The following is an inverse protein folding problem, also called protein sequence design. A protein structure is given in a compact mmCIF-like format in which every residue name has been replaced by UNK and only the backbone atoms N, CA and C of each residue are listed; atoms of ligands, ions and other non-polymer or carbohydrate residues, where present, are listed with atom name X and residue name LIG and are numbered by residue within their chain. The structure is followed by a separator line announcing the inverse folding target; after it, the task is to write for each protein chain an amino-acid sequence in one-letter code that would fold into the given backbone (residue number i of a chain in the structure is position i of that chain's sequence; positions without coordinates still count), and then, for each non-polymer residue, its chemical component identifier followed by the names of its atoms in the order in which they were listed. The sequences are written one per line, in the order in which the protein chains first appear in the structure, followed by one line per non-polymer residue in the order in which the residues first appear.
data_IF_625354900651
#
_entry.id   IF_625354900651
#
_cell.length_a   1.000
_cell.length_b   1.000
_cell.length_c   1.000
_cell.angle_alpha   90.00
_cell.angle_beta   90.00
_cell.angle_gamma   90.00
#
_symmetry.space_group_name_H-M   'P 1'
#
loop_
_entity.id
_entity.type
_entity.pdbx_description
1 polymer ?
#
# COMPACT_ATOMS: atom_id res chain seq x y z
N UNK A 1 20.89 10.38 -22.75
CA UNK A 1 19.86 9.33 -21.96
C UNK A 1 20.38 8.18 -22.11
N UNK A 2 20.46 7.55 -20.68
CA UNK A 2 20.62 5.88 -20.38
C UNK A 2 19.64 5.21 -20.97
N UNK A 3 19.91 4.16 -21.75
CA UNK A 3 18.90 3.24 -22.55
C UNK A 3 18.24 2.73 -21.21
N UNK A 4 16.76 2.25 -21.16
CA UNK A 4 16.42 1.84 -20.24
C UNK A 4 16.68 0.28 -20.40
N UNK A 5 17.26 -0.10 -18.92
CA UNK A 5 17.59 -2.05 -18.73
C UNK A 5 16.45 -2.35 -19.60
N UNK A 6 16.54 -4.13 -19.88
CA UNK A 6 16.04 -5.06 -20.42
C UNK A 6 14.77 -5.45 -19.26
N UNK A 7 13.96 -5.61 -19.67
CA UNK A 7 12.92 -5.89 -18.60
C UNK A 7 12.94 -7.66 -17.98
N UNK A 8 12.50 -7.78 -16.45
CA UNK A 8 13.42 -9.00 -16.10
C UNK A 8 12.38 -10.43 -16.62
N UNK A 9 11.33 -10.07 -17.31
CA UNK A 9 10.48 -10.84 -17.63
C UNK A 9 10.26 -11.42 -19.38
N UNK A 10 9.37 -12.46 -19.77
CA UNK A 10 8.80 -12.53 -21.04
C UNK A 10 7.37 -11.78 -21.35
N UNK A 11 6.89 -11.05 -22.15
CA UNK A 11 5.46 -11.16 -22.33
C UNK A 11 5.26 -12.71 -23.32
N UNK A 12 4.16 -13.11 -22.61
CA UNK A 12 3.39 -14.13 -23.27
C UNK A 12 2.23 -14.29 -24.04
N UNK A 13 1.61 -13.09 -23.12
CA UNK A 13 -0.28 -12.44 -23.19
C UNK A 13 0.22 -10.55 -24.03
N UNK A 14 -0.89 -10.52 -24.97
CA UNK A 14 -0.72 -9.98 -25.08
C UNK A 14 -2.61 -9.23 -25.78
N UNK A 15 -2.73 -7.49 -25.28
CA UNK A 15 -4.36 -7.71 -25.35
C UNK A 15 -4.20 -6.17 -26.34
N UNK A 16 -5.25 -6.56 -27.52
CA UNK A 16 -5.25 -5.43 -28.40
C UNK A 16 -5.91 -4.50 -28.46
N UNK A 17 -4.99 -2.86 -28.06
CA UNK A 17 -5.92 -1.23 -27.85
C UNK A 17 -6.26 -0.95 -28.94
N UNK A 18 -7.75 -0.30 -28.70
CA UNK A 18 -8.26 0.77 -29.25
C UNK A 18 -6.85 1.96 -29.78
N UNK A 19 -6.70 2.27 -31.09
CA UNK A 19 -6.56 3.81 -31.76
C UNK A 19 -7.03 4.48 -31.82
N UNK A 20 -7.21 5.82 -32.14
CA UNK A 20 -8.11 6.80 -31.99
C UNK A 20 -7.39 7.99 -31.92
N UNK A 21 -7.86 8.73 -33.09
CA UNK A 21 -7.74 10.12 -32.99
C UNK A 21 -7.69 11.22 -32.26
N UNK A 22 -7.22 12.45 -32.37
CA UNK A 22 -7.20 13.59 -31.22
C UNK A 22 -8.47 14.35 -30.97
N UNK A 23 -9.52 14.24 -32.05
CA UNK A 23 -10.85 14.44 -32.32
C UNK A 23 -11.47 13.50 -31.05
N UNK A 24 -11.73 12.10 -31.35
CA UNK A 24 -12.16 11.28 -30.44
C UNK A 24 -11.59 11.41 -29.11
N UNK A 25 -10.76 11.64 -28.55
CA UNK A 25 -9.95 11.67 -27.67
C UNK A 25 -10.50 13.32 -27.05
N UNK A 26 -10.47 14.13 -27.66
CA UNK A 26 -10.87 15.40 -26.90
C UNK A 26 -12.30 15.57 -26.56
N UNK A 27 -13.73 14.76 -27.65
CA UNK A 27 -14.82 14.57 -27.85
C UNK A 27 -14.91 13.63 -25.99
N UNK A 28 -14.40 12.29 -25.72
CA UNK A 28 -14.77 11.64 -24.81
C UNK A 28 -14.25 12.64 -24.03
N UNK A 29 -13.04 13.44 -23.11
CA UNK A 29 -12.55 14.36 -22.42
C UNK A 29 -13.39 15.21 -21.45
N UNK A 30 -13.92 15.88 -23.01
CA UNK A 30 -15.14 16.68 -22.58
C UNK A 30 -16.66 16.08 -22.14
N UNK A 31 -17.20 14.92 -22.87
CA UNK A 31 -18.20 14.14 -22.27
C UNK A 31 -17.95 13.88 -20.73
N UNK A 32 -16.54 13.23 -20.34
CA UNK A 32 -16.18 12.86 -19.14
C UNK A 32 -16.25 13.71 -18.07
N UNK A 33 -16.65 15.35 -18.85
CA UNK A 33 -16.25 16.68 -17.85
C UNK A 33 -14.81 17.20 -17.41
N UNK A 34 -13.92 16.61 -18.08
CA UNK A 34 -12.33 16.36 -17.74
C UNK A 34 -12.00 15.23 -16.49
N UNK A 35 -12.58 14.57 -16.04
CA UNK A 35 -12.68 13.74 -14.98
C UNK A 35 -12.02 12.45 -15.80
N UNK A 36 -10.99 12.62 -15.45
CA UNK A 36 -10.66 11.11 -16.08
C UNK A 36 -11.16 9.28 -15.38
N UNK A 37 -11.64 9.53 -13.98
CA UNK A 37 -12.54 8.33 -13.94
C UNK A 37 -13.41 8.38 -14.42
N UNK A 38 -14.42 8.94 -15.29
CA UNK A 38 -15.59 8.83 -15.83
C UNK A 38 -15.08 8.21 -17.57
N UNK A 39 -13.88 8.00 -17.51
CA UNK A 39 -13.38 7.92 -19.11
C UNK A 39 -13.75 6.03 -19.21
N UNK A 40 -14.01 5.39 -20.08
CA UNK A 40 -13.87 3.99 -20.18
C UNK A 40 -12.77 3.79 -20.62
N UNK A 41 -12.50 2.19 -20.00
CA UNK A 41 -11.33 2.23 -20.42
C UNK A 41 -10.79 1.41 -21.88
N UNK A 42 -11.75 1.40 -22.53
CA UNK A 42 -11.57 1.43 -24.62
C UNK A 42 -11.34 2.84 -24.68
N UNK A 43 -11.38 4.03 -23.91
CA UNK A 43 -10.91 5.25 -24.48
C UNK A 43 -9.71 5.54 -24.24
N UNK A 44 -8.77 4.39 -23.26
CA UNK A 44 -7.50 5.08 -23.05
C UNK A 44 -6.61 4.20 -23.03
N UNK A 45 -5.46 4.71 -24.23
CA UNK A 45 -4.71 3.86 -24.66
C UNK A 45 -3.16 3.41 -23.59
N UNK A 46 -2.97 4.42 -22.79
CA UNK A 46 -1.94 4.49 -21.73
C UNK A 46 -2.59 4.87 -20.30
N UNK A 47 -2.75 3.84 -19.55
CA UNK A 47 -3.60 3.98 -18.34
C UNK A 47 -2.30 4.32 -17.32
N UNK A 48 -2.59 4.99 -16.84
CA UNK A 48 -1.60 5.79 -15.42
C UNK A 48 -2.10 5.93 -14.33
N UNK A 49 -3.27 5.49 -14.45
CA UNK A 49 -3.99 6.50 -13.55
C UNK A 49 -3.90 5.59 -11.72
N UNK A 50 -3.91 4.46 -11.54
CA UNK A 50 -3.29 4.06 -10.71
C UNK A 50 -2.46 2.60 -10.57
N UNK A 51 -2.17 2.01 -9.30
CA UNK A 51 -0.98 0.80 -8.92
C UNK A 51 -2.66 -0.27 -8.92
N UNK A 52 -3.78 0.13 -8.92
CA UNK A 52 -3.88 -0.67 -7.95
C UNK A 52 -5.31 -1.63 -9.13
N UNK A 53 -4.89 -3.26 -8.75
CA UNK A 53 -5.49 -4.45 -8.95
C UNK A 53 -5.04 -4.34 -11.29
N UNK A 54 -3.34 -3.38 -11.59
CA UNK A 54 -3.67 -3.25 -12.60
C UNK A 54 -2.29 -3.88 -13.62
N UNK A 55 -1.44 -4.49 -12.45
CA UNK A 55 -0.15 -5.26 -12.60
C UNK A 55 -0.24 -6.57 -13.19
N UNK A 56 0.52 -6.82 -14.08
CA UNK A 56 0.61 -8.00 -14.57
C UNK A 56 0.79 -9.46 -13.48
N UNK A 57 0.14 -10.21 -13.40
CA UNK A 57 0.09 -11.07 -13.50
C UNK A 57 1.36 -12.58 -13.54
N UNK A 58 2.38 -13.11 -12.66
CA UNK A 58 2.68 -13.90 -13.72
C UNK A 58 2.44 -15.30 -14.01
N UNK A 59 3.07 -16.01 -14.76
CA UNK A 59 2.39 -17.11 -15.18
C UNK A 59 2.45 -18.34 -14.22
N UNK A 60 2.70 -17.87 -13.30
CA UNK A 60 2.92 -18.80 -11.81
C UNK A 60 1.39 -18.49 -11.07
N UNK A 61 1.27 -17.09 -11.18
CA UNK A 61 -0.04 -16.86 -10.29
C UNK A 61 -1.02 -17.41 -10.87
N UNK A 62 -1.03 -17.19 -12.69
CA UNK A 62 -2.12 -17.48 -13.25
C UNK A 62 -2.34 -19.41 -13.10
N UNK A 63 -1.57 -19.93 -12.57
CA UNK A 63 -1.21 -21.48 -13.10
C UNK A 63 -1.37 -21.70 -11.20
N UNK A 64 -1.35 -20.72 -10.33
CA UNK A 64 -1.78 -20.88 -8.86
C UNK A 64 -3.95 -20.95 -9.27
N UNK A 65 -4.17 -19.49 -10.16
CA UNK A 65 -5.51 -19.47 -10.66
C UNK A 65 -5.98 -20.76 -10.87
N UNK A 66 -5.83 -21.75 -11.68
CA UNK A 66 -6.21 -22.68 -12.38
C UNK A 66 -6.38 -24.22 -11.23
N UNK A 67 -5.57 -23.89 -10.33
CA UNK A 67 -5.23 -25.08 -9.21
C UNK A 67 -5.84 -24.77 -8.08
N UNK A 68 -6.41 -23.45 -7.34
CA UNK A 68 -7.00 -23.15 -6.68
C UNK A 68 -8.41 -23.87 -6.28
N UNK A 69 -8.62 -24.26 -5.12
CA UNK A 69 -10.04 -24.62 -4.43
C UNK A 69 -11.38 -24.12 -4.14
N UNK A 70 -12.07 -24.59 -4.34
CA UNK A 70 -13.15 -23.09 -4.14
C UNK A 70 -14.13 -24.22 -2.99
N UNK A 71 -13.93 -23.66 -1.72
CA UNK A 71 -14.49 -24.50 -0.54
C UNK A 71 -14.85 -22.89 0.61
N UNK A 72 -16.58 -23.43 0.83
CA UNK A 72 -17.16 -21.94 1.66
C UNK A 72 -16.24 -21.94 3.04
N UNK A 73 -15.70 -23.10 3.44
CA UNK A 73 -14.57 -23.36 4.83
C UNK A 73 -13.00 -24.19 4.79
N UNK A 74 -12.32 -23.59 4.95
CA UNK A 74 -11.11 -24.33 5.18
C UNK A 74 -10.63 -24.91 3.62
N UNK A 75 -10.75 -24.51 2.88
CA UNK A 75 -9.69 -24.13 1.21
C UNK A 75 -8.67 -24.69 1.52
N UNK A 76 -7.57 -25.39 0.85
CA UNK A 76 -6.32 -25.42 0.61
C UNK A 76 -5.78 -24.08 0.36
N UNK A 77 -6.40 -24.03 -0.59
CA UNK A 77 -5.76 -22.55 -1.17
C UNK A 77 -5.66 -21.08 0.46
N UNK A 78 -6.31 -21.36 1.33
CA UNK A 78 -6.03 -20.48 2.36
C UNK A 78 -5.11 -20.79 3.62
N UNK A 79 -5.47 -22.24 3.65
CA UNK A 79 -3.80 -22.20 4.56
C UNK A 79 -2.53 -22.39 3.53
N UNK A 80 -2.34 -22.58 2.07
CA UNK A 80 -1.36 -22.10 1.27
C UNK A 80 -1.46 -20.56 1.84
N UNK A 81 -2.07 -19.63 1.91
CA UNK A 81 -2.29 -18.21 1.76
C UNK A 81 -1.16 -17.87 3.49
N UNK A 82 -2.11 -18.56 4.32
CA UNK A 82 -1.72 -18.38 5.66
C UNK A 82 -0.09 -18.88 6.02
N UNK A 83 -0.16 -19.48 5.06
CA UNK A 83 1.45 -19.97 5.41
C UNK A 83 2.25 -19.03 5.12
N UNK A 84 1.78 -18.56 3.63
CA UNK A 84 2.81 -17.54 2.84
C UNK A 84 2.97 -16.00 3.73
N UNK A 85 1.76 -15.81 4.43
CA UNK A 85 1.79 -14.83 5.66
C UNK A 85 2.68 -15.30 6.50
N UNK A 86 2.14 -16.05 7.27
CA UNK A 86 3.31 -16.41 8.34
C UNK A 86 4.79 -16.23 7.92
N UNK A 87 5.30 -16.79 7.14
CA UNK A 87 6.48 -17.28 6.31
C UNK A 87 7.13 -15.91 6.06
N UNK A 88 6.61 -14.92 5.44
CA UNK A 88 7.02 -13.59 5.38
C UNK A 88 6.62 -12.79 6.39
N UNK A 89 5.70 -12.39 6.97
CA UNK A 89 5.51 -10.85 7.92
C UNK A 89 5.46 -12.06 9.52
N UNK A 90 5.32 -12.70 9.77
CA UNK A 90 5.21 -13.32 11.09
C UNK A 90 4.33 -13.21 12.22
N UNK A 91 3.27 -13.02 11.54
CA UNK A 91 1.77 -12.94 11.99
C UNK A 91 0.79 -14.09 11.93
N UNK A 92 0.83 -14.34 13.69
CA UNK A 92 -0.01 -16.02 13.25
C UNK A 92 -1.09 -15.52 13.23
N UNK A 93 -2.12 -14.66 13.42
CA UNK A 93 -3.55 -14.58 12.99
C UNK A 93 -3.52 -13.53 11.86
N UNK A 94 -4.72 -14.09 10.59
CA UNK A 94 -5.18 -13.00 9.50
C UNK A 94 -6.71 -13.91 9.22
N UNK A 95 -7.13 -12.25 8.44
CA UNK A 95 -8.94 -12.62 8.16
C UNK A 95 -8.35 -12.07 6.25
N UNK A 96 -8.48 -13.05 5.48
CA UNK A 96 -8.60 -12.70 3.83
C UNK A 96 -10.35 -11.31 4.06
N UNK A 97 -9.56 -10.62 3.27
CA UNK A 97 -10.95 -9.61 2.65
C UNK A 97 -10.72 -9.57 1.18
N UNK A 98 -11.15 -9.00 0.37
CA UNK A 98 -11.56 -9.10 -0.84
C UNK A 98 -10.97 -7.85 -1.29
N UNK A 99 -10.52 -6.73 -0.29
CA UNK A 99 -9.68 -5.54 -0.46
C UNK A 99 -8.88 -4.92 0.63
N UNK A 100 -7.84 -3.58 0.28
CA UNK A 100 -7.78 -3.00 1.32
C UNK A 100 -8.71 -2.48 2.18
N UNK A 101 -9.48 -1.82 1.51
CA UNK A 101 -10.36 -0.96 2.23
C UNK A 101 -11.57 -1.67 3.25
N UNK A 102 -11.77 -2.93 2.61
CA UNK A 102 -12.58 -4.01 3.68
C UNK A 102 -11.26 -4.57 4.57
N UNK A 103 -10.29 -4.26 4.77
CA UNK A 103 -9.32 -4.98 5.78
C UNK A 103 -9.10 -3.62 6.94
N UNK A 104 -9.42 -2.62 5.95
CA UNK A 104 -9.50 -1.29 6.79
C UNK A 104 -11.41 -1.55 7.48
N UNK A 105 -11.95 -1.57 7.14
CA UNK A 105 -13.35 -1.72 7.63
C UNK A 105 -13.04 -2.72 8.73
N UNK A 106 -12.70 -4.30 8.73
CA UNK A 106 -13.18 -4.97 9.75
C UNK A 106 -12.17 -4.71 10.85
N UNK A 107 -10.98 -3.73 10.50
CA UNK A 107 -10.09 -3.75 11.99
C UNK A 107 -10.38 -2.88 11.90
N UNK A 108 -10.61 -1.10 11.75
CA UNK A 108 -11.19 -0.31 12.36
C UNK A 108 -12.89 -0.35 13.08
N UNK A 109 -13.22 -1.30 12.45
CA UNK A 109 -14.61 -1.52 13.54
C UNK A 109 -14.36 -2.08 14.60
N UNK A 110 -13.40 -3.10 14.39
CA UNK A 110 -13.24 -3.39 15.81
C UNK A 110 -12.24 -3.04 16.85
N UNK A 111 -11.45 -1.86 16.67
CA UNK A 111 -10.39 -0.99 17.49
C UNK A 111 -11.26 -0.11 17.70
N UNK A 112 -11.99 0.97 16.84
CA UNK A 112 -12.50 2.44 17.04
C UNK A 112 -13.97 2.09 17.86
N UNK A 113 -14.22 3.51 19.06
CA UNK A 113 -15.26 3.90 19.53
C UNK A 113 -15.11 5.86 19.16
N UNK A 114 -16.40 6.12 19.37
CA UNK A 114 -16.40 7.02 19.15
C UNK A 114 -15.87 8.35 19.69
N UNK A 115 -15.01 9.34 19.34
CA UNK A 115 -14.21 10.56 19.82
C UNK A 115 -12.79 9.97 19.85
N UNK A 116 -12.92 8.50 19.80
CA UNK A 116 -10.81 8.36 19.36
C UNK A 116 -9.90 9.23 19.09
N UNK A 117 -8.47 8.67 18.98
CA UNK A 117 -7.72 9.55 18.30
C UNK A 117 -6.94 8.80 17.47
N UNK A 118 -6.63 8.95 16.56
CA UNK A 118 -6.09 7.77 15.39
C UNK A 118 -4.31 8.85 14.94
N UNK A 119 -3.46 8.45 15.51
CA UNK A 119 -2.47 9.31 14.76
C UNK A 119 -1.56 8.63 13.88
N UNK A 120 -1.48 9.09 13.00
CA UNK A 120 -0.30 8.58 11.62
C UNK A 120 0.80 9.42 10.67
N UNK A 121 1.38 8.51 10.01
CA UNK A 121 2.07 9.64 9.63
C UNK A 121 1.78 10.12 8.23
N UNK A 122 0.57 9.87 7.44
CA UNK A 122 0.02 10.54 6.57
C UNK A 122 -1.29 9.45 6.32
N UNK A 123 -2.92 9.75 7.25
CA UNK A 123 -3.40 8.91 6.55
C UNK A 123 -3.63 8.50 4.93
N UNK A 124 -4.02 7.63 4.63
CA UNK A 124 -4.47 7.52 3.35
C UNK A 124 -5.91 7.97 3.32
N UNK A 125 -6.47 8.00 1.80
CA UNK A 125 -7.97 8.44 1.69
C UNK A 125 -8.72 7.39 2.42
N UNK A 126 -8.93 6.28 1.94
CA UNK A 126 -9.97 5.22 2.73
C UNK A 126 -9.36 5.16 4.19
N UNK A 127 -8.44 4.98 4.84
CA UNK A 127 -8.46 4.87 6.14
C UNK A 127 -8.31 5.96 6.68
N UNK A 128 -8.23 7.41 6.33
CA UNK A 128 -8.94 8.70 7.22
C UNK A 128 -10.44 8.49 7.05
N UNK A 129 -11.02 7.83 6.35
CA UNK A 129 -12.61 7.89 6.08
C UNK A 129 -12.75 6.98 6.69
N UNK A 130 -12.38 5.89 6.99
CA UNK A 130 -12.56 4.90 7.66
C UNK A 130 -12.84 5.49 9.30
N UNK A 131 -11.84 6.22 10.20
CA UNK A 131 -11.59 6.48 11.14
C UNK A 131 -12.51 7.95 11.67
N UNK A 132 -12.69 8.47 10.12
CA UNK A 132 -13.72 10.11 10.42
C UNK A 132 -15.16 9.91 10.41
N UNK A 133 -15.74 8.58 9.75
CA UNK A 133 -17.09 7.80 9.51
C UNK A 133 -17.56 7.23 11.05
N UNK A 134 -16.25 6.83 11.92
CA UNK A 134 -16.83 6.27 13.07
C UNK A 134 -16.48 7.66 14.27
N UNK A 135 -16.80 8.57 13.70
CA UNK A 135 -16.21 9.91 14.68
C UNK A 135 -15.05 10.02 15.10
N UNK A 136 -14.20 9.04 14.56
CA UNK A 136 -13.14 9.42 15.50
C UNK A 136 -12.06 10.73 14.35
N UNK A 137 -11.09 10.87 15.05
CA UNK A 137 -9.95 11.37 14.70
C UNK A 137 -8.70 11.45 14.04
N UNK A 138 -8.32 11.52 13.12
CA UNK A 138 -7.10 10.77 12.25
C UNK A 138 -6.56 12.63 12.00
N UNK A 139 -5.00 11.94 12.91
CA UNK A 139 -4.07 13.23 12.91
C UNK A 139 -3.08 12.58 12.33
N UNK A 140 -2.51 13.31 11.52
CA UNK A 140 -1.41 13.67 10.76
C UNK A 140 -0.26 14.05 11.65
N UNK A 141 1.18 13.09 11.87
CA UNK A 141 2.51 13.54 12.46
C UNK A 141 3.45 13.13 11.22
N UNK A 142 3.13 13.67 10.07
CA UNK A 142 4.40 13.26 9.38
C UNK A 142 5.28 14.43 9.38
N UNK A 143 6.55 14.38 9.18
CA UNK A 143 7.31 14.89 9.21
C UNK A 143 7.74 16.17 8.52
N UNK A 144 7.89 17.78 8.68
CA UNK A 144 7.58 18.91 8.02
C UNK A 144 8.14 18.81 6.39
N UNK A 145 9.38 18.46 6.44
CA UNK A 145 9.81 17.95 4.75
C UNK A 145 8.89 17.42 3.90
N UNK A 146 8.26 16.44 4.09
CA UNK A 146 7.04 16.14 3.20
C UNK A 146 6.39 16.87 2.42
N UNK A 147 5.74 18.04 3.18
CA UNK A 147 5.12 19.07 2.75
C UNK A 147 6.31 19.66 1.79
N UNK A 148 7.42 20.04 1.08
CA UNK A 148 8.58 20.62 0.40
C UNK A 148 8.61 20.02 -0.99
N UNK A 149 7.57 19.69 -1.44
CA UNK A 149 8.28 18.87 -3.06
C UNK A 149 8.99 18.81 -3.45
N UNK A 150 9.78 19.34 -3.14
CA UNK A 150 11.41 19.92 -3.90
C UNK A 150 12.40 20.00 -3.09
N UNK A 151 12.36 19.66 -2.31
CA UNK A 151 13.33 19.02 -1.19
C UNK A 151 13.51 17.17 -1.02
N UNK A 152 14.65 17.00 -1.40
CA UNK A 152 15.57 15.34 -1.16
C UNK A 152 15.76 15.12 -0.05
N UNK A 153 14.51 13.73 0.08
CA UNK A 153 15.60 13.27 1.43
C UNK A 153 15.36 11.67 0.97
N UNK A 154 16.13 11.05 1.70
CA UNK A 154 16.19 9.25 1.08
C UNK A 154 14.75 8.74 1.21
N UNK A 155 14.16 9.07 2.65
CA UNK A 155 13.01 9.05 3.41
C UNK A 155 12.39 10.29 3.87
N UNK A 156 11.24 10.42 3.10
CA UNK A 156 10.26 11.75 3.29
C UNK A 156 8.88 11.52 3.59
N UNK A 157 8.67 9.83 3.59
CA UNK A 157 7.27 9.38 3.88
C UNK A 157 7.45 8.74 5.67
N UNK A 158 8.11 9.41 6.70
CA UNK A 158 8.51 9.49 7.88
C UNK A 158 7.75 9.72 8.91
N UNK A 159 7.26 8.64 10.30
CA UNK A 159 6.51 9.78 11.27
C UNK A 159 7.67 10.55 11.64
N UNK A 160 7.27 11.95 12.09
CA UNK A 160 7.16 12.82 12.99
C UNK A 160 7.14 11.91 14.61
N UNK A 161 8.51 12.00 15.24
CA UNK A 161 8.32 11.00 16.38
C UNK A 161 8.00 11.85 17.67
N UNK A 162 8.74 13.32 17.72
CA UNK A 162 8.05 14.20 18.39
C UNK A 162 6.55 14.79 18.65
N UNK A 163 6.18 14.50 17.43
CA UNK A 163 4.51 15.07 17.08
C UNK A 163 3.56 13.78 17.56
N UNK A 164 4.31 12.57 17.02
CA UNK A 164 3.63 11.64 17.93
C UNK A 164 3.53 10.87 19.29
N UNK A 165 5.23 11.47 19.98
CA UNK A 165 5.47 11.20 21.92
C UNK A 165 4.26 12.35 21.80
N UNK A 166 4.37 13.84 21.65
CA UNK A 166 3.67 14.75 21.76
C UNK A 166 2.28 14.57 22.09
N UNK A 167 1.66 14.18 21.00
CA UNK A 167 -0.04 13.37 21.18
C UNK A 167 -0.28 12.35 21.89
N UNK A 168 0.51 11.52 22.26
CA UNK A 168 0.44 10.14 22.78
C UNK A 168 0.66 10.64 24.47
N UNK A 169 1.42 11.65 24.80
CA UNK A 169 1.16 12.20 26.14
C UNK A 169 0.20 12.98 26.92
N UNK A 170 -0.22 13.80 25.92
CA UNK A 170 -1.30 14.77 26.04
C UNK A 170 -3.18 14.07 25.92
N UNK A 171 -2.95 12.72 25.71
CA UNK A 171 -4.34 12.38 25.34
C UNK A 171 -4.42 11.06 26.52
N UNK A 172 -5.49 10.67 26.96
CA UNK A 172 -5.18 9.54 27.63
C UNK A 172 -5.37 8.22 26.56
N UNK A 173 -4.57 7.14 27.27
CA UNK A 173 -4.48 5.72 26.43
C UNK A 173 -5.52 5.19 26.17
N UNK A 174 -6.31 5.28 26.69
CA UNK A 174 -7.96 4.84 26.13
C UNK A 174 -8.76 5.15 24.66
N UNK A 175 -7.93 6.68 24.66
CA UNK A 175 -8.25 7.22 23.88
C UNK A 175 -7.65 7.02 22.26
N UNK A 176 -6.67 6.60 22.31
CA UNK A 176 -5.79 6.21 21.36
C UNK A 176 -5.64 4.57 20.83
N UNK A 177 -6.59 3.90 20.12
CA UNK A 177 -6.75 2.40 20.41
C UNK A 177 -5.21 1.75 19.41
N UNK A 178 -5.17 2.90 18.12
CA UNK A 178 -3.36 2.19 17.92
C UNK A 178 -2.64 3.71 17.06
N UNK A 179 -2.14 3.14 16.71
CA UNK A 179 -0.63 4.11 15.86
C UNK A 179 -0.71 3.80 14.35
N UNK A 180 -1.06 4.54 12.98
CA UNK A 180 -1.29 4.16 11.80
C UNK A 180 0.51 4.60 11.53
N UNK A 181 1.12 3.53 10.41
CA UNK A 181 2.39 3.75 9.99
C UNK A 181 1.89 3.08 8.70
N UNK A 182 1.84 3.99 7.35
CA UNK A 182 1.91 3.92 6.18
C UNK A 182 3.05 3.54 5.46
N UNK A 183 3.12 2.41 4.38
CA UNK A 183 4.67 2.17 4.15
C UNK A 183 4.00 1.64 2.68
N UNK A 184 4.12 1.99 1.63
CA UNK A 184 4.96 3.37 1.20
C UNK A 184 3.88 4.77 1.63
N UNK A 185 4.31 5.65 1.84
CA UNK A 185 3.48 6.71 2.43
C UNK A 185 2.81 7.65 1.32
N UNK A 186 1.36 6.91 1.01
CA UNK A 186 0.84 7.38 -0.14
C UNK A 186 0.86 9.22 -0.65
N UNK A 187 -0.02 9.45 0.28
CA UNK A 187 0.15 10.70 0.82
C UNK A 187 0.60 11.77 0.55
N UNK A 188 2.21 11.24 0.93
CA UNK A 188 3.34 11.85 1.00
C UNK A 188 4.14 12.10 -0.49
N UNK A 189 3.77 11.06 -1.58
CA UNK A 189 3.61 11.15 -3.05
C UNK A 189 4.82 9.95 -2.95
N UNK A 190 4.20 8.92 -2.09
CA UNK A 190 4.74 7.62 -2.72
C UNK A 190 6.31 7.34 -1.68
N UNK A 191 6.34 8.48 -0.63
CA UNK A 191 7.51 8.15 -0.27
C UNK A 191 8.20 7.43 1.38
N UNK A 192 8.72 6.57 0.96
CA UNK A 192 9.50 5.87 1.95
C UNK A 192 9.74 6.56 3.32
N UNK A 193 9.30 4.89 3.68
CA UNK A 193 9.91 4.88 5.82
C UNK A 193 10.95 4.25 5.53
N UNK A 194 11.95 5.03 6.28
CA UNK A 194 13.42 4.08 6.84
C UNK A 194 13.30 2.68 8.22
N UNK A 195 13.49 1.81 8.21
CA UNK A 195 13.74 1.30 8.96
C UNK A 195 14.01 1.57 10.62
N UNK A 196 14.78 2.86 10.51
CA UNK A 196 15.24 3.47 11.45
C UNK A 196 13.67 4.03 12.39
N UNK A 197 13.57 4.94 11.05
CA UNK A 197 11.83 5.59 11.70
C UNK A 197 11.10 4.42 12.48
N UNK A 198 10.43 3.34 11.35
CA UNK A 198 9.92 2.45 11.84
C UNK A 198 10.09 1.67 13.22
N UNK A 199 11.49 1.72 13.83
CA UNK A 199 11.83 1.24 14.94
C UNK A 199 11.11 1.92 16.03
N UNK A 200 11.64 3.66 15.64
CA UNK A 200 11.62 4.12 16.71
C UNK A 200 10.26 5.00 16.63
N UNK A 201 9.42 4.58 15.82
CA UNK A 201 7.68 4.77 15.82
C UNK A 201 7.03 3.51 16.82
N UNK A 202 7.83 2.20 17.01
CA UNK A 202 7.67 1.21 17.71
C UNK A 202 8.01 1.16 19.12
N UNK A 203 8.92 1.91 19.33
CA UNK A 203 9.68 2.30 20.51
C UNK A 203 8.36 3.44 21.73
N UNK A 204 8.74 4.26 20.97
CA UNK A 204 7.01 5.04 21.34
C UNK A 204 5.90 4.21 21.80
N UNK A 205 5.46 3.79 20.47
CA UNK A 205 3.94 3.17 20.38
C UNK A 205 4.15 1.95 22.47
N UNK A 206 5.13 0.97 22.22
CA UNK A 206 5.75 0.18 23.08
C UNK A 206 5.36 0.89 24.77
N UNK A 207 6.07 2.07 24.64
CA UNK A 207 6.16 3.07 26.18
C UNK A 207 5.13 3.65 26.23
N UNK A 208 4.19 3.61 25.51
CA UNK A 208 3.07 4.71 25.82
C UNK A 208 1.70 3.58 25.74
N UNK A 209 1.96 2.12 25.26
CA UNK A 209 1.17 0.82 25.21
C UNK A 209 0.23 0.51 24.57
N UNK A 210 0.60 1.69 23.05
CA UNK A 210 -0.45 1.51 22.01
C UNK A 210 0.13 0.78 21.29
N UNK A 211 -0.84 -0.19 20.23
CA UNK A 211 -0.17 -1.21 19.00
C UNK A 211 -0.31 -0.23 17.96
N UNK A 212 0.80 -0.71 17.12
CA UNK A 212 1.17 -0.32 15.72
C UNK A 212 0.24 -0.66 14.62
N UNK A 213 -0.26 -0.25 13.80
CA UNK A 213 -0.97 -0.76 12.39
C UNK A 213 0.39 -0.21 11.30
N UNK A 214 1.23 -1.51 10.70
CA UNK A 214 1.05 -0.93 9.25
C UNK A 214 0.05 -1.04 8.43
N UNK A 215 0.13 0.18 7.52
CA UNK A 215 -0.92 0.25 6.67
C UNK A 215 0.44 -0.51 5.26
N UNK A 216 0.03 -1.78 4.86
CA UNK A 216 1.11 -2.29 4.27
C UNK A 216 1.42 -2.44 2.92
N UNK A 217 0.13 -1.69 1.81
CA UNK A 217 -0.36 -1.25 0.85
C UNK A 217 1.27 -1.84 -0.28
N UNK A 218 2.16 -1.26 0.51
CA UNK A 218 3.54 -1.84 -0.48
C UNK A 218 4.80 -1.63 -0.41
N UNK A 219 4.37 -2.84 0.82
CA UNK A 219 5.50 -3.05 1.55
C UNK A 219 6.72 -3.68 1.15
N UNK A 220 6.68 -4.19 -0.11
CA UNK A 220 7.86 -4.41 -0.69
C UNK A 220 8.38 -3.64 -1.17
N UNK A 221 7.79 -2.57 -1.60
CA UNK A 221 8.15 -1.38 -2.30
C UNK A 221 9.13 -0.50 -1.37
N UNK A 222 8.72 -0.32 -0.17
CA UNK A 222 9.35 0.10 1.13
C UNK A 222 10.43 -0.33 1.28
N UNK A 223 10.46 -1.77 1.58
CA UNK A 223 11.54 -2.69 1.66
C UNK A 223 13.11 -2.06 0.63
N UNK A 224 12.34 -2.74 -0.28
CA UNK A 224 13.26 -2.15 -1.60
C UNK A 224 13.97 -0.62 -1.40
N UNK A 225 13.50 0.43 -1.01
CA UNK A 225 13.92 1.88 -0.38
C UNK A 225 15.06 1.38 0.17
N UNK A 226 14.72 0.93 1.84
CA UNK A 226 15.48 0.51 2.73
C UNK A 226 16.78 -0.06 2.07
N UNK A 227 16.76 -1.29 1.37
CA UNK A 227 17.67 -1.77 1.03
C UNK A 227 18.81 -1.23 0.07
N UNK A 228 18.05 0.14 -0.64
CA UNK A 228 19.09 0.75 -1.29
C UNK A 228 19.26 1.97 -1.07
N UNK A 229 18.77 2.43 -0.09
CA UNK A 229 19.04 3.85 0.46
C UNK A 229 19.70 3.79 2.16
N UNK A 230 19.43 3.03 3.01
CA UNK A 230 19.67 2.78 4.23
C UNK A 230 20.60 2.26 4.82
N UNK A 231 22.16 2.65 5.28
CA UNK A 231 23.26 1.85 5.47
C UNK A 231 22.99 0.20 6.38
N UNK A 232 23.37 -0.29 6.30
CA UNK A 232 23.53 -1.72 6.70
C UNK A 232 22.26 -2.35 6.41
N UNK A 233 21.56 -2.21 4.93
CA UNK A 233 20.67 -3.28 4.81
C UNK A 233 20.76 -3.71 2.91
N UNK A 234 22.14 -3.08 2.52
CA UNK A 234 22.39 -3.28 1.11
C UNK A 234 22.82 -5.19 0.41
N UNK A 235 23.21 -5.27 1.87
CA UNK A 235 23.56 -7.33 1.57
C UNK A 235 22.56 -7.69 2.08
N UNK A 236 21.60 -7.25 2.32
CA UNK A 236 19.89 -7.91 2.81
C UNK A 236 19.10 -8.44 1.83
N UNK A 237 18.48 -9.69 1.54
CA UNK A 237 17.24 -9.49 0.72
C UNK A 237 16.31 -8.76 1.35
N UNK A 238 15.26 -8.41 0.12
CA UNK A 238 14.52 -8.01 0.46
C UNK A 238 12.99 -8.90 1.61
N UNK A 239 13.28 -9.87 1.42
CA UNK A 239 12.51 -11.29 2.46
C UNK A 239 12.84 -10.56 3.89
N UNK A 240 14.01 -10.46 3.67
CA UNK A 240 14.80 -10.35 5.59
C UNK A 240 14.43 -9.11 6.07
N UNK A 241 14.04 -7.98 5.09
CA UNK A 241 13.95 -6.56 5.16
C UNK A 241 12.09 -6.66 5.70
N UNK A 242 11.99 -7.71 4.73
CA UNK A 242 10.26 -7.05 5.67
C UNK A 242 10.29 -8.28 6.31
N UNK A 243 10.88 -9.08 7.07
CA UNK A 243 10.82 -9.47 7.98
C UNK A 243 10.69 -9.23 9.20
N UNK A 244 12.26 -8.29 8.68
CA UNK A 244 12.46 -7.43 9.99
C UNK A 244 11.30 -5.98 10.47
N UNK A 245 10.85 -5.60 9.33
CA UNK A 245 9.57 -4.23 9.46
C UNK A 245 8.83 -4.92 10.36
N UNK A 246 8.28 -6.53 10.17
CA UNK A 246 6.82 -6.63 10.80
C UNK A 246 7.31 -7.39 11.84
N UNK A 247 8.64 -7.13 12.09
CA UNK A 247 8.71 -7.51 13.99
C UNK A 247 8.54 -6.37 15.27
N UNK A 248 8.30 -5.58 14.11
CA UNK A 248 8.34 -4.16 14.98
C UNK A 248 6.26 -3.67 15.32
N UNK A 249 5.79 -4.55 14.21
CA UNK A 249 4.40 -4.04 13.73
C UNK A 249 3.46 -5.23 14.89
N UNK A 250 2.33 -4.57 15.49
CA UNK A 250 1.48 -5.34 15.87
C UNK A 250 0.20 -5.99 15.10
N UNK A 251 -0.45 -5.29 14.15
CA UNK A 251 -1.45 -5.27 13.17
C UNK A 251 -0.89 -4.58 11.59
N UNK A 252 -1.25 -5.37 10.79
CA UNK A 252 -1.28 -4.70 9.90
C UNK A 252 -2.25 -5.25 8.73
N UNK A 253 -2.78 -4.12 7.81
CA UNK A 253 -3.34 -3.87 7.15
C UNK A 253 -2.76 -4.01 5.30
N UNK A 254 -3.32 -4.84 4.28
CA UNK A 254 -2.76 -4.95 2.76
C UNK A 254 -3.91 -4.50 2.06
N UNK A 255 -3.73 -3.86 1.19
CA UNK A 255 -4.27 -3.90 -0.53
C UNK A 255 -3.32 -4.75 -1.46
N UNK A 256 -3.48 -5.55 -1.36
CA UNK A 256 -2.90 -6.86 -2.03
C UNK A 256 -2.89 -6.66 -3.64
N UNK A 257 -3.74 -5.32 -4.03
CA UNK A 257 -3.69 -5.16 -5.58
C UNK A 257 -2.72 -4.13 -5.90
N UNK A 258 -1.83 -4.07 -5.05
CA UNK A 258 -0.10 -3.17 -5.42
C UNK A 258 0.12 -4.35 -5.19
N UNK A 259 0.88 -4.14 -3.97
CA UNK A 259 2.51 -5.58 -4.11
C UNK A 259 2.31 -6.94 -3.50
N UNK A 260 0.76 -6.76 -3.65
CA UNK A 260 0.33 -8.35 -3.87
C UNK A 260 0.47 -8.99 -5.29
N UNK A 261 0.14 -8.18 -6.59
CA UNK A 261 -0.02 -8.48 -7.81
C UNK A 261 -1.08 -8.85 -8.14
N UNK A 262 -2.10 -8.67 -7.77
CA UNK A 262 -3.58 -9.13 -8.15
C UNK A 262 -4.55 -8.38 -8.09
N UNK A 263 -5.27 -8.82 -9.32
CA UNK A 263 -6.75 -7.94 -9.46
C UNK A 263 -7.28 -8.03 -8.23
N UNK A 264 -7.20 -8.48 -7.56
CA UNK A 264 -8.75 -8.68 -6.25
C UNK A 264 -8.01 -9.29 -4.79
N UNK A 265 -8.11 -8.79 -3.68
CA UNK A 265 -7.52 -9.12 -2.69
C UNK A 265 -6.96 -8.18 -1.78
N UNK A 266 -7.06 -8.72 -0.25
CA UNK A 266 -6.74 -7.99 0.16
C UNK A 266 -6.66 -8.89 2.38
N UNK A 267 -5.58 -8.31 3.03
CA UNK A 267 -6.49 -9.33 4.56
C UNK A 267 -5.83 -8.19 5.55
N UNK A 268 -6.41 -8.32 6.66
CA UNK A 268 -6.21 -7.72 7.98
C UNK A 268 -4.97 -8.92 8.54
N UNK A 269 -4.20 -9.03 9.45
CA UNK A 269 -3.70 -9.81 10.33
C UNK A 269 -2.90 -8.75 11.45
N UNK A 270 -3.02 -9.84 12.75
CA UNK A 270 -2.36 -9.70 14.01
C UNK A 270 -1.56 -10.45 14.74
N UNK A 271 -1.24 -9.78 15.71
CA UNK A 271 -0.89 -10.68 17.05
C UNK A 271 -1.54 -11.34 17.88
N UNK A 272 -2.43 -10.50 18.20
CA UNK A 272 -3.27 -10.69 19.34
C UNK A 272 -4.18 -11.61 19.03
N UNK A 273 -4.67 -12.56 19.41
CA UNK A 273 -5.38 -13.60 19.77
C UNK A 273 -6.88 -12.91 19.65
N UNK A 274 -7.49 -12.05 20.93
CA UNK A 274 -8.42 -11.23 21.14
C UNK A 274 -8.87 -10.47 20.25
N UNK A 275 -7.83 -9.80 19.88
CA UNK A 275 -8.45 -8.77 18.25
C UNK A 275 -8.45 -9.26 17.24
N UNK A 276 -7.92 -10.47 17.23
CA UNK A 276 -8.75 -11.44 16.05
C UNK A 276 -10.45 -11.75 16.05
N UNK A 277 -10.25 -12.74 17.22
CA UNK A 277 -11.61 -12.69 17.99
C UNK A 277 -12.65 -11.64 17.79
N UNK A 278 -12.43 -10.76 18.01
CA UNK A 278 -13.55 -9.33 18.08
C UNK A 278 -13.46 -9.01 16.45
N UNK A 279 -12.03 -9.23 15.41
CA UNK A 279 -12.59 -8.41 14.12
C UNK A 279 -12.86 -9.40 13.30
N UNK A 280 -12.91 -10.83 13.70
CA UNK A 280 -13.82 -12.27 12.94
C UNK A 280 -15.20 -11.77 12.86
N UNK A 281 -15.94 -11.12 14.15
CA UNK A 281 -17.43 -10.94 13.66
C UNK A 281 -17.76 -9.90 12.81
N UNK A 282 -16.52 -8.99 12.91
CA UNK A 282 -17.02 -7.83 11.83
C UNK A 282 -16.66 -8.84 10.33
N UNK A 283 -15.67 -9.39 10.14
CA UNK A 283 -15.08 -9.70 9.02
C UNK A 283 -16.29 -10.36 8.43
N UNK A 284 -16.83 -11.57 9.03
CA UNK A 284 -18.24 -12.31 8.72
C UNK A 284 -19.76 -11.86 8.63
N UNK A 285 -19.47 -10.45 9.10
CA UNK A 285 -20.70 -9.62 8.67
C UNK A 285 -20.32 -8.76 7.09
N UNK A 286 -19.09 -8.29 7.18
CA UNK A 286 -18.88 -7.53 6.01
C UNK A 286 -18.21 -8.18 4.39
N UNK A 287 -17.48 -9.43 4.88
CA UNK A 287 -16.91 -10.12 3.73
C UNK A 287 -17.14 -11.11 3.74
N UNK A 288 -17.36 -12.30 5.11
CA UNK A 288 -17.68 -13.63 3.99
C UNK A 288 -16.94 -14.67 5.88
N UNK A 289 -16.74 -15.69 5.90
CA UNK A 289 -17.01 -16.53 6.56
C UNK A 289 -15.11 -16.54 6.62
N UNK A 290 -14.72 -16.77 7.85
CA UNK A 290 -13.26 -16.48 7.98
C UNK A 290 -12.15 -16.64 7.39
N UNK A 291 -12.40 -17.93 6.63
CA UNK A 291 -11.05 -18.63 6.17
C UNK A 291 -11.43 -18.38 4.56
N UNK A 292 -12.64 -17.68 3.79
CA UNK A 292 -12.33 -17.31 2.77
C UNK A 292 -12.60 -15.46 2.73
N UNK A 293 -13.40 -14.64 3.27
CA UNK A 293 -13.14 -13.15 3.37
C UNK A 293 -13.93 -12.37 1.98
N UNK A 294 -14.41 -12.95 1.67
CA UNK A 294 -14.90 -11.95 0.30
C UNK A 294 -13.85 -13.04 -0.87
N UNK A 295 -13.28 -13.68 -0.87
CA UNK A 295 -12.26 -14.38 -1.96
C UNK A 295 -12.65 -15.46 -2.08
N UNK A 296 -12.17 -15.64 -3.64
CA UNK A 296 -12.27 -16.84 -4.17
C UNK A 296 -11.21 -17.45 -3.96
N UNK A 297 -10.43 -19.01 -4.05
CA UNK A 297 -9.35 -19.85 -3.49
C UNK A 297 -8.96 -19.57 -4.87
N UNK A 298 -8.90 -19.27 -6.08
CA UNK A 298 -7.84 -19.11 -7.00
C UNK A 298 -7.30 -17.72 -6.53
N UNK A 299 -8.58 -17.07 -5.88
CA UNK A 299 -7.54 -15.33 -6.06
C UNK A 299 -6.66 -15.50 -4.71
N UNK A 300 -7.22 -16.43 -3.21
CA UNK A 300 -6.25 -16.69 -2.67
C UNK A 300 -4.87 -17.00 -3.37
N UNK A 301 -4.96 -17.95 -3.76
CA UNK A 301 -3.13 -19.07 -4.65
C UNK A 301 -2.79 -17.55 -5.45
N UNK A 302 -3.52 -16.80 -6.17
CA UNK A 302 -2.99 -15.89 -6.74
C UNK A 302 -1.84 -15.51 -6.08
N UNK A 303 -2.57 -15.13 -4.81
CA UNK A 303 -2.24 -13.58 -4.01
C UNK A 303 -1.05 -14.43 -2.98
N UNK A 304 -0.78 -15.70 -2.93
CA UNK A 304 0.21 -16.74 -2.17
C UNK A 304 1.33 -16.14 -2.64
N UNK A 305 1.27 -16.39 -3.94
CA UNK A 305 2.52 -16.33 -5.19
C UNK A 305 2.74 -15.09 -5.66
N UNK A 306 1.73 -14.32 -5.59
CA UNK A 306 2.36 -13.19 -6.03
C UNK A 306 2.96 -12.08 -4.53
N UNK A 307 2.88 -12.56 -3.50
CA UNK A 307 3.36 -11.84 -1.85
C UNK A 307 4.68 -12.49 -2.05
N UNK A 308 5.19 -13.56 -2.86
CA UNK A 308 6.19 -14.07 -2.69
C UNK A 308 6.99 -13.24 -3.76
N UNK A 309 6.75 -13.61 -4.79
CA UNK A 309 7.60 -13.10 -6.04
C UNK A 309 7.79 -11.86 -5.95
N UNK A 310 6.94 -10.66 -5.59
CA UNK A 310 6.68 -9.46 -5.64
C UNK A 310 7.92 -8.72 -4.92
N UNK A 311 8.87 -10.09 -3.57
CA UNK A 311 9.78 -9.85 -2.65
C UNK A 311 11.22 -9.92 -3.34
N UNK A 312 11.23 -10.07 -4.51
CA UNK A 312 12.22 -10.38 -5.39
C UNK A 312 12.89 -9.15 -5.86
N UNK A 313 13.84 -8.94 -5.82
CA UNK A 313 14.72 -7.76 -6.17
C UNK A 313 14.67 -7.26 -7.26
N UNK A 314 14.84 -8.01 -8.86
CA UNK A 314 14.84 -7.99 -9.82
C UNK A 314 13.24 -7.29 -10.11
N UNK A 315 12.27 -7.54 -9.82
CA UNK A 315 11.26 -7.33 -10.29
C UNK A 315 11.13 -6.15 -9.58
N UNK A 316 10.70 -5.57 -8.34
CA UNK A 316 11.10 -4.48 -7.90
C UNK A 316 11.97 -3.24 -8.43
N UNK A 317 12.94 -3.52 -8.54
CA UNK A 317 13.95 -2.53 -8.97
C UNK A 317 13.60 -2.26 -10.73
N UNK A 318 13.52 -3.42 -11.82
CA UNK A 318 12.70 -2.72 -12.75
C UNK A 318 11.77 -1.82 -12.96
N UNK A 319 10.45 -1.93 -11.77
CA UNK A 319 9.40 -1.40 -11.61
C UNK A 319 9.55 -0.11 -11.41
N UNK A 320 10.43 0.21 -10.31
CA UNK A 320 10.84 1.77 -9.87
C UNK A 320 11.71 2.36 -10.76
N UNK A 321 12.81 1.54 -11.36
CA UNK A 321 13.53 2.18 -12.35
C UNK A 321 12.34 3.05 -13.20
N UNK A 322 11.21 1.97 -13.83
CA UNK A 322 10.59 3.28 -14.66
C UNK A 322 9.96 4.06 -14.21
N UNK A 323 9.28 4.00 -13.25
CA UNK A 323 8.78 5.50 -12.29
C UNK A 323 10.17 6.46 -12.24
N UNK A 324 11.08 6.14 -11.74
CA UNK A 324 12.26 7.21 -11.90
C UNK A 324 12.52 7.55 -13.24
N UNK A 325 12.77 7.05 -14.57
CA UNK A 325 12.93 7.32 -15.51
C UNK A 325 11.70 8.48 -16.03
N UNK A 326 10.66 8.24 -15.68
CA UNK A 326 9.54 9.25 -16.04
C UNK A 326 9.50 10.32 -14.97
N UNK A 327 10.11 10.52 -14.35
CA UNK A 327 10.42 11.22 -13.16
C UNK A 327 12.36 11.78 -14.12
N UNK A 328 13.07 11.30 -14.33
CA UNK A 328 14.08 12.08 -15.23
C UNK A 328 13.36 13.09 -16.79
N UNK A 329 12.52 11.82 -16.97
CA UNK A 329 12.19 12.97 -18.20
C UNK A 329 11.59 13.90 -17.91
N UNK A 330 10.34 14.16 -16.72
CA UNK A 330 9.56 15.19 -16.50
C UNK A 330 10.80 16.43 -15.81
N UNK A 331 11.80 16.08 -15.75
CA UNK A 331 12.57 17.06 -15.63
C UNK A 331 13.45 17.60 -16.50
N UNK A 332 13.51 16.66 -17.65
CA UNK A 332 14.19 17.53 -18.90
C UNK A 332 13.08 18.66 -19.16
N UNK A 333 11.72 18.36 -19.04
CA UNK A 333 10.70 19.24 -19.61
C UNK A 333 10.47 20.18 -18.74
N UNK A 334 11.11 19.91 -17.43
CA UNK A 334 10.78 21.09 -16.55
C UNK A 334 9.51 21.28 -15.68
N UNK A 335 8.94 20.05 -15.53
CA UNK A 335 7.61 19.64 -14.17
C UNK A 335 7.99 19.63 -13.61
N UNK A 336 7.46 20.18 -12.54
CA UNK A 336 7.74 20.09 -11.11
C UNK A 336 6.52 18.82 -10.68
N UNK A 337 7.43 17.98 -9.27
CA UNK A 337 6.77 16.77 -9.06
C UNK A 337 7.29 16.79 -7.72
N UNK A 338 7.15 16.00 -6.66
CA UNK A 338 7.61 15.77 -5.45
C UNK A 338 8.16 14.45 -5.27
N UNK A 339 9.71 15.28 -5.25
CA UNK A 339 10.84 14.83 -5.13
C UNK A 339 11.37 14.17 -3.62
N UNK A 340 12.31 13.29 -3.47
CA UNK A 340 12.37 12.00 -5.09
C UNK A 340 11.54 11.66 -5.26
N UNK A 341 11.28 11.05 -6.61
CA UNK A 341 10.27 10.15 -7.50
C UNK A 341 10.11 8.89 -5.97
N UNK A 342 8.99 8.63 -5.81
CA UNK A 342 8.02 7.20 -5.18
C UNK A 342 8.79 5.83 -6.31
N UNK A 343 8.17 4.75 -5.44
CA UNK A 343 8.44 3.71 -6.41
C UNK A 343 7.33 3.13 -7.29
N UNK A 344 5.81 3.89 -7.06
CA UNK A 344 5.32 3.26 -7.78
C UNK A 344 3.66 4.58 -9.04
N UNK A 345 4.47 5.68 -8.33
CA UNK A 345 3.80 7.13 -8.93
C UNK A 345 4.77 8.26 -9.22
N UNK A 346 4.20 8.78 -10.29
CA UNK A 346 4.80 10.44 -9.97
C UNK A 346 3.76 11.64 -9.29
N UNK A 347 4.09 11.89 -8.40
CA UNK A 347 3.05 13.07 -7.79
C UNK A 347 4.05 15.05 -8.65
N UNK A 348 2.84 15.21 -9.40
CA UNK A 348 2.94 16.15 -10.39
C UNK A 348 3.19 17.51 -9.09
N UNK A 349 3.64 18.69 -8.99
CA UNK A 349 3.51 19.54 -8.21
C UNK A 349 2.55 20.71 -9.09
N UNK A 350 1.41 20.58 -9.18
CA UNK A 350 0.11 21.23 -9.89
C UNK A 350 0.10 22.81 -9.45
N UNK A 351 0.34 23.01 -8.08
CA UNK A 351 0.22 24.24 -7.90
C UNK A 351 1.75 24.88 -8.52
N UNK A 352 2.74 24.26 -8.77
CA UNK A 352 3.96 24.62 -9.37
C UNK A 352 3.92 24.86 -11.00
N UNK A 353 3.04 23.87 -11.58
CA UNK A 353 2.83 23.50 -13.33
C UNK A 353 1.55 24.53 -13.33
N UNK A 354 0.78 25.01 -12.27
CA UNK A 354 -0.58 25.73 -13.14
C UNK A 354 -0.68 26.77 -12.23
N UNK A 355 -0.19 27.84 -11.80
CA UNK A 355 0.30 28.78 -10.73
C UNK A 355 -1.26 29.49 -10.66
N UNK A 356 -2.08 29.74 -11.83
CA UNK A 356 -3.19 30.12 -11.95
C UNK A 356 -4.44 29.93 -11.57
N UNK A 357 -4.79 28.63 -11.64
CA UNK A 357 -5.15 27.36 -11.08
C UNK A 357 -5.73 27.48 -9.82
N UNK A 358 -7.06 28.53 -9.34
CA UNK A 358 -7.72 28.03 -7.65
C UNK A 358 -7.63 26.83 -7.22
N UNK A 359 -7.14 26.14 -5.92
CA UNK A 359 -7.38 25.03 -5.34
C UNK A 359 -8.70 24.50 -5.50
#
# INVERSE_FOLDING_TARGET
MTLPYAEPYKIKMTEAIRTSTRAERETWIREASYNLFKLRSDQVTIDLLTDSGTGSMSDRQWAAMMTGDESYAGASSYFRLRETISRLFGMPFFLPTHQGRAAENVIFSALLKEGDIVPGNSHFDTTKGHIEFRRCHAVDCTIDEAADTQKELPFKGEMDIAKLEKLLRENPREKVPCVVLTITNNTAGGQPVSMRNIRETAEVCRRYGVPLLLDSARFAENAYFIKTREAGYADKTIKEIVREIYTYADIMTISAKKDGVVNMGGFVAMRSEELYKRAMTFSIMFEGYVTYGGMSGRDMDALAVGLDENTEFEQLDARIRQVKLLGDLLDEYGVPYQRPAGGHAIFVDAKKVLPNLPK
#
